data_IF_410871742252
#
_entry.id   IF_410871742252
#
_cell.length_a   1.000
_cell.length_b   1.000
_cell.length_c   1.000
_cell.angle_alpha   90.00
_cell.angle_beta   90.00
_cell.angle_gamma   90.00
#
_symmetry.space_group_name_H-M   'P 1'
#
loop_
_entity.id
_entity.type
_entity.pdbx_description
1 polymer ?
#
# COMPACT_ATOMS: atom_id res chain seq x y z
N UNK A 1 -5.43 -4.88 13.55
CA UNK A 1 -5.03 -5.98 12.55
C UNK A 1 -3.58 -5.98 12.65
N UNK A 2 -2.81 -7.37 11.99
CA UNK A 2 -1.92 -7.03 11.60
C UNK A 2 -1.71 -7.99 9.48
N UNK A 3 -0.94 -6.90 9.01
CA UNK A 3 -0.54 -7.34 7.53
C UNK A 3 1.06 -7.48 7.15
N UNK A 4 1.31 -8.11 6.28
CA UNK A 4 2.87 -8.37 5.79
C UNK A 4 2.70 -7.67 4.45
N UNK A 5 4.08 -6.73 4.41
CA UNK A 5 4.16 -6.56 2.74
C UNK A 5 4.71 -7.35 2.12
N UNK A 6 4.32 -7.69 1.27
CA UNK A 6 4.66 -8.86 -0.06
C UNK A 6 5.38 -8.48 -1.06
N UNK A 7 4.95 -7.06 -1.46
CA UNK A 7 5.93 -6.67 -2.41
C UNK A 7 5.42 -5.08 -2.33
N UNK A 8 6.54 -4.15 -2.53
CA UNK A 8 6.14 -2.28 -2.34
C UNK A 8 6.39 -1.65 -3.87
N UNK A 9 6.66 -2.43 -4.89
CA UNK A 9 6.59 -1.66 -6.15
C UNK A 9 5.19 -1.42 -6.75
N UNK A 10 4.98 -0.54 -7.94
CA UNK A 10 4.17 -0.50 -8.33
C UNK A 10 3.44 -1.15 -9.35
N UNK A 11 4.70 -2.41 -9.97
CA UNK A 11 4.65 -3.67 -10.95
C UNK A 11 3.75 -4.72 -10.13
N UNK A 12 3.85 -4.59 -8.89
CA UNK A 12 3.32 -5.81 -7.97
C UNK A 12 1.58 -5.27 -7.62
N UNK A 13 1.19 -3.90 -7.99
CA UNK A 13 -0.07 -3.84 -8.03
C UNK A 13 -0.76 -4.51 -9.05
N UNK A 14 -2.61 -4.22 -9.02
CA UNK A 14 -3.42 -4.35 -10.20
C UNK A 14 -3.48 -3.91 -10.68
N UNK A 15 -3.38 -3.72 -12.31
CA UNK A 15 -3.63 -2.29 -13.19
C UNK A 15 -4.88 -1.47 -12.82
N UNK A 16 -5.77 -1.55 -12.16
CA UNK A 16 -7.31 -0.88 -11.79
C UNK A 16 -6.36 0.16 -10.46
N UNK A 17 -5.03 -0.57 -9.98
CA UNK A 17 -4.79 0.31 -8.75
C UNK A 17 -3.60 1.25 -9.39
N UNK A 18 -3.49 1.30 -10.53
CA UNK A 18 -2.45 2.03 -11.29
C UNK A 18 -3.28 3.53 -11.17
N UNK A 19 -2.72 4.53 -10.76
CA UNK A 19 -3.73 5.73 -10.42
C UNK A 19 -2.20 6.92 -11.08
N UNK A 20 -1.82 7.45 -12.37
CA UNK A 20 -1.02 8.29 -12.47
C UNK A 20 -1.12 9.49 -11.65
N UNK A 21 -2.06 10.14 -11.60
CA UNK A 21 -2.49 11.39 -11.17
C UNK A 21 -2.27 11.73 -9.59
N UNK A 22 -1.89 10.30 -8.95
CA UNK A 22 -1.39 10.71 -7.24
C UNK A 22 -0.11 9.61 -7.80
N UNK A 23 0.65 9.87 -8.65
CA UNK A 23 2.39 9.08 -9.07
C UNK A 23 2.19 7.40 -7.93
N UNK A 24 1.27 6.99 -8.54
CA UNK A 24 0.65 5.79 -8.38
C UNK A 24 1.08 4.92 -9.81
N UNK A 25 2.31 4.20 -10.09
CA UNK A 25 2.58 3.97 -11.63
C UNK A 25 3.36 2.93 -11.33
N UNK A 26 3.69 1.59 -12.22
CA UNK A 26 4.47 0.47 -12.48
C UNK A 26 5.88 1.13 -12.02
N UNK A 27 6.29 2.22 -12.16
CA UNK A 27 7.60 2.79 -11.49
C UNK A 27 7.86 3.50 -9.81
N UNK A 28 6.24 3.04 -9.31
CA UNK A 28 6.47 3.95 -8.16
C UNK A 28 7.01 2.79 -6.84
N UNK A 29 7.70 3.18 -6.04
CA UNK A 29 8.53 2.52 -5.10
C UNK A 29 7.66 3.11 -3.46
N UNK A 30 6.56 2.01 -3.10
CA UNK A 30 6.46 2.38 -1.70
C UNK A 30 7.06 2.18 -0.48
N UNK A 31 7.17 3.41 0.78
CA UNK A 31 7.92 3.38 1.57
C UNK A 31 7.39 2.18 2.70
N UNK A 32 7.50 0.88 1.96
CA UNK A 32 7.24 -0.48 3.15
C UNK A 32 8.59 -1.21 2.83
N UNK A 33 8.52 -1.90 3.65
CA UNK A 33 9.57 -2.94 3.79
C UNK A 33 8.72 -3.55 3.55
N UNK A 34 9.93 -4.57 2.22
CA UNK A 34 8.88 -6.02 2.21
C UNK A 34 9.24 -7.40 3.26
N UNK A 35 8.56 -8.02 3.64
CA UNK A 35 8.88 -8.89 5.25
C UNK A 35 8.13 -8.40 5.74
N UNK A 36 8.04 -7.20 6.44
CA UNK A 36 7.68 -6.29 7.59
C UNK A 36 6.16 -5.98 8.02
N UNK A 37 5.63 -6.52 9.17
CA UNK A 37 4.78 -6.51 9.74
C UNK A 37 3.85 -5.32 10.27
N UNK A 38 2.99 -4.93 9.73
CA UNK A 38 2.39 -2.83 9.77
C UNK A 38 1.55 -3.88 10.64
N UNK A 39 0.87 -2.53 11.63
CA UNK A 39 -0.50 -2.43 12.43
C UNK A 39 -1.55 -1.65 11.89
N UNK A 40 -2.62 -2.48 11.35
CA UNK A 40 -3.57 -1.35 10.75
C UNK A 40 -4.50 -0.94 11.64
N UNK A 41 -4.50 0.30 11.42
CA UNK A 41 -5.14 1.51 12.45
C UNK A 41 -6.82 1.74 12.12
N UNK A 42 -6.99 1.25 11.12
CA UNK A 42 -7.93 2.19 10.03
C UNK A 42 -8.43 1.14 9.02
N UNK A 43 -10.06 0.87 8.46
CA UNK A 43 -10.31 -0.22 7.62
C UNK A 43 -10.85 1.29 6.81
N UNK A 44 -10.78 1.40 5.58
CA UNK A 44 -12.26 1.92 4.47
C UNK A 44 -12.18 1.06 3.32
N UNK A 45 -13.29 1.49 2.47
CA UNK A 45 -13.72 0.80 1.76
C UNK A 45 -14.27 1.25 0.58
N UNK A 46 -13.98 1.76 -0.53
CA UNK A 46 -14.12 2.75 -1.57
C UNK A 46 -14.40 2.14 -2.99
N UNK A 47 -15.22 2.12 -3.90
CA UNK A 47 -15.33 1.46 -4.93
C UNK A 47 -15.54 0.10 -5.07
N UNK A 48 -15.84 -0.56 -4.10
CA UNK A 48 -15.30 -2.14 -3.91
C UNK A 48 -14.03 -2.74 -3.13
N UNK A 49 -12.62 -1.08 -3.25
CA UNK A 49 -11.52 -1.85 -2.92
C UNK A 49 -11.45 -1.21 -1.41
N UNK A 50 -10.77 -2.49 -0.73
CA UNK A 50 -10.31 -2.37 0.73
C UNK A 50 -9.31 -1.58 0.49
N UNK A 51 -9.11 -0.68 1.86
CA UNK A 51 -8.23 -0.01 1.97
C UNK A 51 -7.41 -0.09 3.60
N UNK A 52 -6.57 -0.31 3.56
CA UNK A 52 -5.96 -0.22 5.35
C UNK A 52 -5.10 1.05 5.39
N UNK A 53 -5.46 1.62 6.48
CA UNK A 53 -4.65 2.60 7.25
C UNK A 53 -3.39 2.05 7.72
N UNK A 54 -2.45 2.36 7.77
CA UNK A 54 -1.10 2.04 8.33
C UNK A 54 -0.32 2.96 8.34
N UNK A 55 1.17 2.95 9.28
CA UNK A 55 1.99 3.81 9.22
C UNK A 55 3.11 3.29 8.53
N UNK A 56 3.53 4.36 7.39
CA UNK A 56 4.97 3.49 6.47
C UNK A 56 5.98 3.49 7.70
N UNK A 57 7.33 3.70 6.77
CA UNK A 57 8.45 3.03 7.24
C UNK A 57 8.85 4.14 7.96
N UNK A 58 8.28 5.50 7.21
CA UNK A 58 9.05 7.19 8.21
C UNK A 58 8.20 7.80 8.92
N UNK A 59 7.01 6.82 9.51
CA UNK A 59 6.46 7.19 10.62
C UNK A 59 7.10 6.75 11.93
N UNK A 60 7.54 8.02 12.74
CA UNK A 60 8.05 8.13 14.17
C UNK A 60 7.41 7.94 15.72
#
# INVERSE_FOLDING_TARGET
>A
MKIRCIANTGTSLPENYLYPAVNRTTETVFRLTVGKEYVVYAIDEAEGNVWYYICDDNFI
#
